data_IF_043053610237
#
_entry.id   IF_043053610237
#
_cell.length_a   1.000
_cell.length_b   1.000
_cell.length_c   1.000
_cell.angle_alpha   90.00
_cell.angle_beta   90.00
_cell.angle_gamma   90.00
#
_symmetry.space_group_name_H-M   'P 1'
#
loop_
_entity.id
_entity.type
_entity.pdbx_description
1 polymer ?
#
# COMPACT_ATOMS: atom_id res chain seq x y z
N UNK A 1 42.02 -11.52 52.79
CA UNK A 1 41.70 -12.91 53.24
C UNK A 1 40.57 -12.88 51.96
N UNK A 2 41.33 -13.88 50.83
CA UNK A 2 41.90 -14.70 50.49
C UNK A 2 41.86 -14.68 48.40
N UNK A 3 43.36 -15.23 48.58
CA UNK A 3 43.26 -15.65 47.36
C UNK A 3 42.95 -15.94 45.67
N UNK A 4 43.62 -15.33 45.09
CA UNK A 4 43.90 -15.89 43.69
C UNK A 4 43.85 -17.04 43.09
N UNK A 5 43.97 -17.66 41.85
CA UNK A 5 44.47 -17.46 40.82
C UNK A 5 43.70 -16.76 39.54
N UNK A 6 44.39 -16.13 38.62
CA UNK A 6 45.66 -15.59 38.12
C UNK A 6 45.78 -16.67 36.76
N UNK A 7 45.90 -15.88 35.56
CA UNK A 7 46.36 -15.87 34.51
C UNK A 7 46.46 -17.21 33.20
N UNK A 8 46.20 -16.64 32.14
CA UNK A 8 46.47 -16.86 31.10
C UNK A 8 46.96 -15.80 30.15
N UNK A 9 48.11 -15.39 29.33
CA UNK A 9 48.20 -14.21 28.54
C UNK A 9 48.63 -14.67 27.19
N UNK A 10 48.03 -13.97 25.96
CA UNK A 10 48.79 -13.81 24.82
C UNK A 10 47.52 -14.30 23.67
N UNK A 11 46.97 -13.46 22.89
CA UNK A 11 47.94 -12.93 22.03
C UNK A 11 48.10 -13.40 20.65
N UNK A 12 47.40 -12.90 19.70
CA UNK A 12 47.88 -13.08 17.66
C UNK A 12 46.79 -12.31 17.36
N UNK A 13 47.36 -11.20 16.68
CA UNK A 13 46.25 -10.65 15.53
C UNK A 13 47.33 -10.86 14.09
N UNK A 14 46.10 -11.31 13.60
CA UNK A 14 46.33 -11.34 12.24
C UNK A 14 44.96 -11.17 11.08
N UNK A 15 44.72 -9.79 11.10
CA UNK A 15 44.93 -9.58 9.12
C UNK A 15 43.91 -9.97 8.60
N UNK A 16 42.99 -9.37 8.18
CA UNK A 16 41.96 -9.32 6.97
C UNK A 16 43.11 -9.50 5.62
N UNK A 17 42.01 -10.15 5.27
CA UNK A 17 41.78 -10.26 3.47
C UNK A 17 40.67 -10.72 2.97
N UNK A 18 40.14 -9.60 2.19
CA UNK A 18 38.87 -9.59 1.63
C UNK A 18 39.44 -10.13 -0.14
N UNK A 19 38.68 -11.39 -0.54
CA UNK A 19 38.58 -11.59 -1.94
C UNK A 19 37.59 -11.21 -2.41
N UNK A 20 37.04 -10.60 -3.32
CA UNK A 20 36.33 -10.05 -4.72
C UNK A 20 36.72 -10.59 -5.77
N UNK A 21 36.01 -11.86 -6.30
CA UNK A 21 36.51 -12.82 -7.21
C UNK A 21 35.46 -11.95 -8.66
N UNK A 22 35.87 -10.74 -9.09
CA UNK A 22 35.15 -10.50 -10.16
C UNK A 22 35.83 -11.53 -11.20
N UNK A 23 34.94 -12.35 -12.25
CA UNK A 23 34.80 -12.87 -13.04
C UNK A 23 34.22 -12.06 -14.47
N UNK A 24 34.92 -11.12 -15.24
CA UNK A 24 34.38 -11.10 -16.62
C UNK A 24 34.87 -11.82 -17.81
N UNK A 25 33.52 -12.52 -18.46
CA UNK A 25 34.29 -13.27 -19.62
C UNK A 25 33.64 -12.57 -20.35
N UNK A 26 33.85 -12.30 -21.71
CA UNK A 26 33.10 -11.68 -22.59
C UNK A 26 32.73 -12.90 -24.10
N UNK A 27 32.34 -12.37 -24.91
CA UNK A 27 32.19 -13.06 -26.27
C UNK A 27 31.05 -14.62 -26.42
N UNK A 28 30.22 -14.90 -27.16
CA UNK A 28 30.34 -14.76 -28.28
C UNK A 28 29.20 -13.79 -28.76
N UNK A 29 28.94 -13.64 -29.91
CA UNK A 29 27.94 -12.88 -30.90
C UNK A 29 26.74 -13.30 -31.32
N UNK A 30 25.81 -12.46 -31.11
CA UNK A 30 24.60 -12.67 -32.76
C UNK A 30 23.74 -11.24 -32.28
N UNK A 31 23.39 -11.15 -33.45
CA UNK A 31 22.73 -9.88 -34.35
C UNK A 31 21.28 -9.32 -33.86
N UNK A 32 20.74 -8.41 -33.82
CA UNK A 32 19.65 -7.96 -33.56
C UNK A 32 18.62 -8.22 -34.67
N UNK A 33 17.65 -9.85 -34.72
CA UNK A 33 16.95 -9.75 -35.90
C UNK A 33 15.58 -8.71 -35.72
N UNK A 34 15.03 -7.89 -36.44
CA UNK A 34 14.09 -6.75 -36.57
C UNK A 34 13.00 -7.30 -36.78
N UNK A 35 12.11 -8.10 -35.57
CA UNK A 35 10.92 -8.55 -36.26
C UNK A 35 9.65 -7.41 -35.88
N UNK A 36 9.70 -7.05 -37.13
CA UNK A 36 8.12 -6.77 -37.46
C UNK A 36 7.06 -5.78 -36.68
N UNK A 37 6.58 -4.60 -37.09
CA UNK A 37 5.33 -4.17 -36.12
C UNK A 37 4.11 -5.24 -37.05
N UNK A 38 3.43 -5.38 -36.06
CA UNK A 38 2.11 -5.81 -35.79
C UNK A 38 1.24 -5.00 -34.89
N UNK A 39 0.78 -4.23 -35.30
CA UNK A 39 -0.91 -4.03 -35.62
C UNK A 39 -1.44 -3.91 -34.43
N UNK A 40 -2.71 -2.90 -34.71
CA UNK A 40 -3.21 -2.36 -33.60
C UNK A 40 -4.37 -3.10 -33.06
N UNK A 41 -4.22 -3.27 -32.01
CA UNK A 41 -5.23 -3.91 -31.48
C UNK A 41 -5.98 -3.00 -30.85
N UNK A 42 -7.13 -2.37 -31.35
CA UNK A 42 -8.36 -1.52 -31.17
C UNK A 42 -9.52 -1.94 -30.44
N UNK A 43 -9.20 -1.65 -29.21
CA UNK A 43 -10.13 -2.29 -27.58
C UNK A 43 -11.44 -1.37 -27.87
N UNK A 44 -12.24 -1.74 -29.11
CA UNK A 44 -13.29 -1.43 -29.26
C UNK A 44 -14.46 -0.98 -27.93
N UNK A 45 -15.03 -0.11 -27.91
CA UNK A 45 -16.09 0.04 -27.58
C UNK A 45 -16.65 -0.71 -27.39
N UNK A 46 -17.19 -1.66 -26.14
CA UNK A 46 -18.70 -2.25 -25.97
C UNK A 46 -19.51 -1.44 -26.11
N UNK A 47 -20.10 -1.63 -27.29
CA UNK A 47 -21.35 -1.12 -28.03
C UNK A 47 -22.56 -2.36 -27.84
N UNK A 48 -23.20 -2.32 -27.04
CA UNK A 48 -24.99 -3.06 -27.05
C UNK A 48 -25.19 -2.57 -28.17
N UNK A 49 -25.59 -3.54 -29.57
CA UNK A 49 -26.85 -2.93 -30.63
C UNK A 49 -27.76 -3.14 -30.50
N UNK A 50 -28.79 -2.58 -31.33
CA UNK A 50 -30.38 -3.23 -31.58
C UNK A 50 -30.28 -4.49 -32.30
N UNK A 51 -31.36 -4.63 -32.83
CA UNK A 51 -32.87 -4.42 -32.75
C UNK A 51 -34.05 -5.33 -32.26
N UNK A 52 -34.68 -5.01 -31.91
CA UNK A 52 -36.34 -4.99 -32.85
C UNK A 52 -37.12 -5.39 -31.65
N UNK A 53 -38.59 -3.78 -31.67
CA UNK A 53 -39.25 -3.04 -32.84
C UNK A 53 -40.35 -1.98 -31.89
N UNK A 54 -40.86 -1.62 -32.83
CA UNK A 54 -42.43 -1.17 -32.74
C UNK A 54 -42.85 -0.43 -31.08
N UNK A 55 -42.69 0.91 -31.29
CA UNK A 55 -43.22 2.09 -31.13
C UNK A 55 -43.26 3.47 -31.43
N UNK A 56 -44.08 3.61 -32.77
CA UNK A 56 -43.76 4.76 -33.37
C UNK A 56 -44.34 5.94 -33.06
N UNK A 57 -43.71 6.33 -31.70
CA UNK A 57 -44.08 7.78 -30.64
C UNK A 57 -43.07 9.07 -31.37
N UNK A 58 -43.93 9.58 -32.37
CA UNK A 58 -43.48 10.78 -33.34
C UNK A 58 -43.30 11.46 -32.19
N UNK A 59 -41.94 12.06 -31.98
CA UNK A 59 -41.77 12.98 -31.10
C UNK A 59 -42.16 14.46 -31.91
N UNK A 60 -43.34 14.78 -31.53
CA UNK A 60 -43.57 16.09 -31.94
C UNK A 60 -43.21 16.74 -31.41
N UNK A 61 -42.73 17.83 -31.58
CA UNK A 61 -42.20 19.51 -31.02
C UNK A 61 -42.72 19.74 -30.02
N UNK A 62 -42.61 19.20 -28.94
CA UNK A 62 -43.95 19.51 -27.95
C UNK A 62 -43.30 21.11 -27.52
N UNK A 63 -44.22 21.93 -27.63
CA UNK A 63 -44.56 23.37 -27.31
C UNK A 63 -45.05 23.69 -26.18
N UNK A 64 -44.15 22.72 -25.02
CA UNK A 64 -44.48 23.47 -23.63
C UNK A 64 -43.96 24.59 -23.74
N UNK A 65 -44.81 25.37 -24.02
CA UNK A 65 -44.54 27.52 -23.35
C UNK A 65 -44.91 26.97 -21.87
N UNK A 66 -44.85 25.94 -20.58
CA UNK A 66 -45.42 26.32 -19.53
C UNK A 66 -43.98 25.79 -18.30
N UNK A 67 -43.33 27.30 -17.93
CA UNK A 67 -43.40 27.51 -16.80
C UNK A 67 -41.83 25.87 -16.36
N UNK A 68 -41.07 26.32 -16.90
CA UNK A 68 -39.61 25.63 -15.97
C UNK A 68 -39.55 26.11 -14.44
N UNK A 69 -39.94 25.72 -13.23
CA UNK A 69 -39.94 26.38 -12.27
C UNK A 69 -38.39 27.27 -11.88
N UNK A 70 -38.70 28.26 -11.61
CA UNK A 70 -37.45 29.06 -11.52
C UNK A 70 -36.72 28.41 -10.90
N UNK A 71 -35.18 28.25 -11.17
CA UNK A 71 -33.99 27.38 -10.75
C UNK A 71 -33.77 28.09 -9.48
N UNK A 72 -34.11 27.07 -8.32
CA UNK A 72 -33.87 27.61 -7.05
C UNK A 72 -32.61 28.57 -6.81
N UNK A 73 -32.64 29.71 -7.02
CA UNK A 73 -31.36 30.51 -6.44
C UNK A 73 -30.23 29.58 -6.98
N UNK A 74 -30.19 30.31 -8.10
CA UNK A 74 -29.02 29.66 -8.52
C UNK A 74 -27.57 30.95 -8.33
N UNK A 75 -26.82 30.07 -6.97
CA UNK A 75 -26.23 30.86 -6.07
C UNK A 75 -24.58 30.65 -6.96
N UNK A 76 -24.15 31.73 -7.34
CA UNK A 76 -22.96 31.72 -8.26
C UNK A 76 -21.56 30.87 -6.98
N UNK A 77 -20.88 30.36 -7.68
CA UNK A 77 -19.65 29.25 -7.01
C UNK A 77 -18.80 30.28 -5.97
N UNK A 78 -19.02 32.07 -6.07
CA UNK A 78 -18.51 32.64 -5.52
C UNK A 78 -18.98 32.78 -3.63
N UNK A 79 -20.37 32.78 -4.20
CA UNK A 79 -21.19 32.92 -2.55
C UNK A 79 -21.45 31.88 -1.93
N UNK A 80 -20.98 30.42 -2.45
CA UNK A 80 -21.01 29.47 -1.95
C UNK A 80 -19.81 29.42 -0.90
N UNK A 81 -19.08 30.46 -0.57
CA UNK A 81 -18.02 30.67 -0.12
C UNK A 81 -18.49 31.14 1.35
N UNK A 82 -19.54 31.97 1.27
CA UNK A 82 -20.16 32.76 2.36
C UNK A 82 -20.89 31.85 3.14
N UNK A 83 -21.24 30.37 3.00
CA UNK A 83 -21.79 29.57 3.99
C UNK A 83 -20.96 29.03 4.96
N UNK A 84 -20.76 29.32 6.28
CA UNK A 84 -20.31 29.04 7.22
C UNK A 84 -20.09 27.06 7.20
N UNK A 85 -21.19 26.97 6.82
CA UNK A 85 -21.62 25.33 7.26
C UNK A 85 -20.83 24.74 6.19
N UNK A 86 -21.29 25.01 5.23
CA UNK A 86 -20.25 24.24 3.34
C UNK A 86 -18.64 24.37 3.64
N UNK A 87 -18.23 25.51 4.32
CA UNK A 87 -16.73 25.91 4.25
C UNK A 87 -16.08 24.94 5.63
N UNK A 88 -17.33 24.61 6.30
CA UNK A 88 -16.66 23.97 7.46
C UNK A 88 -16.68 22.38 6.99
N UNK A 89 -17.80 21.82 6.31
CA UNK A 89 -17.73 20.92 5.59
C UNK A 89 -16.09 20.27 5.07
N UNK A 90 -16.05 21.55 3.96
CA UNK A 90 -14.92 21.56 3.20
C UNK A 90 -13.65 21.35 3.81
N UNK A 91 -13.62 22.63 5.05
CA UNK A 91 -12.50 22.15 5.59
C UNK A 91 -12.11 20.77 6.34
N UNK A 92 -13.36 20.57 6.53
CA UNK A 92 -13.19 18.94 7.43
C UNK A 92 -12.85 18.08 6.50
N UNK A 93 -13.62 17.84 5.43
CA UNK A 93 -12.85 16.43 4.74
C UNK A 93 -11.63 17.44 4.11
N UNK A 94 -10.99 18.25 3.40
CA UNK A 94 -9.81 18.58 3.27
C UNK A 94 -8.75 18.99 4.45
N UNK A 95 -9.00 18.29 5.69
CA UNK A 95 -8.20 18.16 6.41
C UNK A 95 -7.98 16.81 6.60
N UNK A 96 -9.33 16.21 6.41
CA UNK A 96 -9.30 14.38 6.75
C UNK A 96 -8.69 14.05 5.20
N UNK A 97 -8.58 14.47 4.36
CA UNK A 97 -7.65 14.01 2.85
C UNK A 97 -6.14 14.28 3.39
N UNK A 98 -5.75 15.76 3.74
CA UNK A 98 -4.39 15.28 4.44
C UNK A 98 -4.04 14.70 5.64
N UNK A 99 -4.63 14.41 6.22
CA UNK A 99 -4.39 13.26 7.20
C UNK A 99 -4.73 12.21 6.66
N UNK A 100 -5.06 11.61 5.88
CA UNK A 100 -4.48 10.62 4.82
C UNK A 100 -3.53 10.40 3.89
N UNK A 101 -3.17 11.46 2.98
CA UNK A 101 -2.18 11.69 2.57
C UNK A 101 -0.97 12.03 2.92
N UNK A 102 -0.84 12.80 4.26
CA UNK A 102 0.76 12.93 5.05
C UNK A 102 0.67 11.28 5.68
N UNK A 103 1.92 11.30 5.66
CA UNK A 103 3.01 10.33 5.71
C UNK A 103 3.27 9.59 7.29
N UNK A 104 1.98 9.86 7.93
CA UNK A 104 1.95 9.49 9.40
C UNK A 104 2.15 7.98 9.72
N UNK A 105 3.32 8.06 10.36
CA UNK A 105 3.87 6.33 10.45
C UNK A 105 2.60 5.87 11.07
N UNK A 106 2.17 4.51 10.82
CA UNK A 106 0.76 3.90 11.62
C UNK A 106 1.25 3.38 12.35
N UNK A 107 0.84 4.24 13.43
CA UNK A 107 1.18 3.70 15.30
C UNK A 107 1.09 2.20 15.20
N UNK A 108 1.90 1.38 15.16
CA UNK A 108 1.61 0.21 16.15
C UNK A 108 0.89 -0.15 17.41
N UNK A 109 1.13 0.68 18.28
CA UNK A 109 0.37 0.70 19.48
C UNK A 109 -1.01 0.65 19.51
N UNK A 110 -1.26 1.63 18.32
CA UNK A 110 -3.01 2.00 17.90
C UNK A 110 -3.81 0.72 16.78
N UNK A 111 -2.88 -0.43 17.00
CA UNK A 111 -3.35 -1.60 16.24
C UNK A 111 -4.17 -2.92 16.86
N UNK A 112 -5.03 -2.83 16.87
CA UNK A 112 -5.99 -3.77 17.52
C UNK A 112 -5.38 -5.56 17.60
N UNK A 113 -5.13 -5.65 16.27
CA UNK A 113 -4.20 -7.44 16.57
C UNK A 113 -3.12 -7.32 16.84
N UNK A 114 -2.51 -6.33 16.72
CA UNK A 114 -0.81 -6.50 17.67
C UNK A 114 -0.90 -5.99 19.16
N UNK A 115 -1.67 -5.80 19.45
CA UNK A 115 -2.22 -5.30 21.36
C UNK A 115 -3.32 -6.70 21.60
N UNK A 116 -3.84 -7.52 20.79
CA UNK A 116 -4.49 -8.58 21.29
C UNK A 116 -3.51 -9.56 21.41
N UNK A 117 -2.50 -9.76 20.37
CA UNK A 117 -1.69 -10.78 20.48
C UNK A 117 -0.32 -10.81 21.58
N UNK A 118 -0.04 -9.36 22.34
CA UNK A 118 0.52 -9.03 23.40
C UNK A 118 0.10 -9.37 24.97
N UNK A 119 -1.19 -8.81 24.40
CA UNK A 119 -2.04 -8.94 25.58
C UNK A 119 -2.26 -10.44 25.84
N UNK A 120 -2.53 -11.60 25.02
CA UNK A 120 -2.41 -12.94 24.78
C UNK A 120 -1.03 -13.84 25.44
N UNK A 121 0.18 -13.03 24.67
CA UNK A 121 1.44 -13.62 25.05
C UNK A 121 1.74 -13.15 26.77
N UNK A 122 1.12 -12.01 27.04
CA UNK A 122 0.83 -11.70 28.84
C UNK A 122 0.37 -12.76 29.80
N UNK A 123 -0.80 -13.16 29.08
CA UNK A 123 -1.57 -13.94 29.39
C UNK A 123 -1.29 -15.70 29.99
N UNK A 124 0.04 -15.92 29.27
CA UNK A 124 0.62 -17.05 28.78
C UNK A 124 0.15 -17.71 27.58
N UNK A 125 -0.73 -17.14 27.29
CA UNK A 125 -1.63 -18.09 25.75
C UNK A 125 -0.98 -17.65 24.64
N UNK A 126 0.54 -17.37 24.56
CA UNK A 126 1.24 -17.21 22.91
C UNK A 126 2.34 -17.12 23.31
N UNK A 127 3.16 -16.89 22.24
CA UNK A 127 4.89 -16.39 22.48
C UNK A 127 4.89 -15.39 21.48
N UNK A 128 4.52 -14.34 22.20
CA UNK A 128 5.45 -12.59 21.29
C UNK A 128 6.87 -12.96 21.96
N UNK A 129 8.07 -12.85 20.80
CA UNK A 129 8.87 -12.80 21.52
C UNK A 129 9.85 -11.71 20.79
N UNK A 130 11.15 -10.67 21.64
CA UNK A 130 11.85 -9.94 20.65
C UNK A 130 12.35 -10.45 18.66
N UNK A 131 12.47 -11.63 19.02
CA UNK A 131 12.42 -11.92 17.39
C UNK A 131 11.39 -12.12 16.85
N UNK A 132 10.24 -11.62 17.01
CA UNK A 132 8.94 -11.55 16.64
C UNK A 132 8.89 -9.95 16.27
N UNK A 133 9.10 -9.07 17.43
CA UNK A 133 9.72 -7.90 17.38
C UNK A 133 10.13 -7.21 16.19
N UNK A 134 11.51 -7.78 15.91
CA UNK A 134 12.59 -7.51 15.22
C UNK A 134 11.77 -7.73 13.52
N UNK A 135 11.28 -9.09 13.79
CA UNK A 135 10.76 -9.79 12.17
C UNK A 135 9.79 -8.34 11.99
N UNK A 136 9.15 -7.85 12.80
CA UNK A 136 8.05 -6.80 12.85
C UNK A 136 8.72 -5.61 12.26
N UNK A 137 9.49 -5.27 12.72
CA UNK A 137 10.07 -4.12 12.30
C UNK A 137 10.95 -4.19 11.18
N UNK A 138 11.60 -5.36 10.55
CA UNK A 138 12.05 -5.30 9.74
C UNK A 138 10.93 -5.18 7.97
N UNK A 139 9.67 -5.62 8.28
CA UNK A 139 8.87 -5.89 7.74
C UNK A 139 8.21 -4.66 7.06
N UNK A 140 7.74 -3.98 8.68
CA UNK A 140 7.83 -2.47 8.17
C UNK A 140 8.83 -1.35 7.76
N UNK A 141 9.78 -1.74 7.90
CA UNK A 141 11.06 -0.85 7.31
C UNK A 141 10.67 -1.16 5.60
N UNK A 142 10.89 -2.71 5.26
CA UNK A 142 10.44 -3.17 4.10
C UNK A 142 9.45 -2.58 3.26
N UNK A 143 8.15 -1.94 4.05
CA UNK A 143 6.86 -1.46 3.43
C UNK A 143 6.84 -0.32 2.63
N UNK A 144 7.11 0.41 4.17
CA UNK A 144 8.21 1.85 3.75
C UNK A 144 8.69 2.17 2.73
N UNK A 145 10.40 1.30 2.43
CA UNK A 145 10.90 1.55 1.39
C UNK A 145 10.59 1.34 0.08
N UNK A 146 9.28 -0.23 0.02
CA UNK A 146 8.78 -0.40 -1.13
C UNK A 146 7.44 1.09 -1.53
N UNK A 147 6.51 1.45 -0.88
CA UNK A 147 5.91 2.25 -0.43
C UNK A 147 6.37 3.74 -1.19
N UNK A 148 7.53 4.24 -1.12
CA UNK A 148 8.51 5.48 -1.14
C UNK A 148 9.19 4.76 -2.56
N UNK A 149 9.07 3.95 -3.06
CA UNK A 149 9.55 3.20 -4.18
C UNK A 149 8.74 3.70 -5.28
N UNK A 150 7.10 3.10 -4.76
CA UNK A 150 6.13 3.34 -5.75
C UNK A 150 5.23 4.51 -5.73
N UNK A 151 5.59 5.22 -4.64
CA UNK A 151 5.25 6.77 -4.46
C UNK A 151 3.58 6.04 -4.11
N UNK A 152 3.56 5.92 -3.15
CA UNK A 152 1.74 4.99 -3.08
C UNK A 152 1.84 5.17 -0.83
N UNK A 153 0.75 5.27 -0.58
CA UNK A 153 0.76 5.25 0.70
C UNK A 153 1.19 3.57 1.18
N UNK A 154 1.82 2.84 2.10
CA UNK A 154 1.96 2.12 3.33
C UNK A 154 1.13 1.15 3.10
N UNK A 155 0.17 1.38 3.37
CA UNK A 155 -1.21 0.84 3.33
C UNK A 155 -2.14 0.25 2.61
N UNK A 156 -1.37 0.66 1.43
CA UNK A 156 -1.56 0.04 -0.27
C UNK A 156 -0.92 -0.82 -0.67
N UNK A 157 0.52 -1.05 0.00
CA UNK A 157 1.37 -2.15 -0.02
C UNK A 157 1.15 -3.68 0.77
N UNK A 158 0.32 -3.39 1.93
CA UNK A 158 0.11 -4.04 2.88
C UNK A 158 -0.92 -3.49 3.87
N UNK A 159 -1.17 -4.16 4.54
CA UNK A 159 -2.08 -3.38 6.59
C UNK A 159 -1.34 -3.75 7.45
N UNK A 160 -1.40 -3.25 8.38
CA UNK A 160 -0.42 -3.64 9.46
C UNK A 160 -0.64 -5.11 9.83
N UNK A 161 -1.84 -4.97 9.93
CA UNK A 161 -2.82 -6.44 10.81
C UNK A 161 -2.08 -7.40 9.57
N UNK A 162 -1.93 -7.79 8.52
CA UNK A 162 -0.88 -9.07 7.89
C UNK A 162 -0.30 -8.76 8.63
N UNK A 163 1.04 -7.76 8.53
CA UNK A 163 2.26 -7.91 8.69
C UNK A 163 2.25 -8.58 9.86
N UNK A 164 1.62 -7.85 11.37
CA UNK A 164 1.17 -8.52 12.44
C UNK A 164 1.51 -9.77 12.51
N UNK A 165 0.63 -10.63 11.44
CA UNK A 165 0.36 -12.16 11.15
C UNK A 165 1.11 -12.62 11.08
N UNK A 166 1.77 -12.25 9.59
CA UNK A 166 2.99 -12.82 9.02
C UNK A 166 4.30 -12.86 10.29
N UNK A 167 4.64 -11.34 11.07
CA UNK A 167 5.48 -11.70 11.73
C UNK A 167 4.95 -12.87 13.07
N UNK A 168 3.81 -13.17 13.37
CA UNK A 168 3.22 -14.07 14.31
C UNK A 168 3.54 -15.06 14.23
N UNK A 169 2.97 -15.87 12.56
CA UNK A 169 2.91 -17.27 12.01
C UNK A 169 4.35 -17.52 11.18
N UNK A 170 4.88 -16.55 11.39
CA UNK A 170 6.43 -17.11 10.59
C UNK A 170 5.70 -18.25 9.21
N UNK A 171 5.80 -18.31 8.18
CA UNK A 171 5.32 -18.65 7.13
C UNK A 171 6.58 -19.02 6.38
N UNK A 172 6.97 -20.48 6.41
CA UNK A 172 8.27 -20.59 5.97
C UNK A 172 8.05 -20.93 4.49
N UNK A 173 7.49 -20.73 3.66
CA UNK A 173 6.74 -20.77 2.31
C UNK A 173 6.29 -19.21 1.75
N UNK A 174 5.96 -19.22 0.18
CA UNK A 174 5.34 -18.60 -0.12
C UNK A 174 4.26 -19.33 -0.29
N UNK A 175 3.77 -20.00 -0.30
CA UNK A 175 2.15 -21.00 -0.36
C UNK A 175 1.55 -20.78 1.45
N UNK A 176 2.75 -20.33 2.08
CA UNK A 176 2.44 -20.48 3.13
C UNK A 176 1.91 -18.81 3.90
N UNK A 177 2.58 -18.09 3.19
CA UNK A 177 2.56 -16.63 3.63
C UNK A 177 0.67 -16.28 2.68
N UNK A 178 0.67 -17.00 1.05
CA UNK A 178 -0.45 -16.81 0.46
C UNK A 178 -1.90 -17.85 1.08
N UNK A 179 -1.41 -18.62 2.41
CA UNK A 179 -2.85 -19.09 3.28
C UNK A 179 -3.18 -18.09 4.28
N UNK A 180 -2.86 -16.68 5.03
CA UNK A 180 -2.35 -16.43 5.77
C UNK A 180 -3.51 -15.74 5.51
N UNK A 181 -5.02 -16.07 6.40
CA UNK A 181 -5.95 -15.16 6.43
C UNK A 181 -5.65 -14.60 7.65
N UNK A 182 -6.22 -13.23 8.02
CA UNK A 182 -5.63 -11.89 9.06
C UNK A 182 -7.59 -11.49 9.31
#
# INVERSE_FOLDING_TARGET
NLFLPKDRVASAATTTTATTTTTTSSDDLDAPEPLEATEEDDMGYFTPGGETDDDDGYLTPRDDSEHDPPLKSLMEAKDLRLQSDLMTVITKSQYRCLDLWTTNQEELTKNEQFTSILQRAENGKGQWTSSHMKLLEDLIAWRNKLAEKYQVLPAMICSIDFLVTVANKRPPSEEALRRIRY
#
